data_IF_378851891963
#
_entry.id   IF_378851891963
#
_cell.length_a   1.000
_cell.length_b   1.000
_cell.length_c   1.000
_cell.angle_alpha   90.00
_cell.angle_beta   90.00
_cell.angle_gamma   90.00
#
_symmetry.space_group_name_H-M   'P 1'
#
loop_
_entity.id
_entity.type
_entity.pdbx_description
1 polymer ?
#
# COMPACT_ATOMS: atom_id res chain seq x y z
N UNK A 1 -3.33 -16.62 11.68
CA UNK A 1 -3.27 -15.36 10.51
C UNK A 1 -2.24 -13.99 10.77
N UNK A 2 -1.37 -13.91 11.85
CA UNK A 2 -0.33 -13.21 11.39
C UNK A 2 1.12 -14.19 11.58
N UNK A 3 0.46 -15.52 12.40
CA UNK A 3 1.71 -16.72 12.81
C UNK A 3 1.22 -17.62 11.35
N UNK A 4 -0.02 -17.77 11.14
CA UNK A 4 -0.16 -19.22 9.82
C UNK A 4 0.66 -18.81 8.70
N UNK A 5 1.11 -19.77 7.64
CA UNK A 5 0.88 -19.69 6.71
C UNK A 5 -0.31 -19.08 5.50
N UNK A 6 -0.37 -18.24 4.87
CA UNK A 6 -1.19 -17.47 3.83
C UNK A 6 -1.09 -18.51 2.56
N UNK A 7 -2.92 -18.22 2.16
CA UNK A 7 -2.82 -19.13 0.83
C UNK A 7 -2.46 -18.74 -0.31
N UNK A 8 -2.42 -17.02 -0.41
CA UNK A 8 -1.85 -16.40 -1.84
C UNK A 8 -0.34 -15.52 -1.52
N UNK A 9 0.43 -15.24 -2.33
CA UNK A 9 1.54 -14.52 -2.32
C UNK A 9 1.21 -13.02 -2.40
N UNK A 10 0.36 -12.64 -3.21
CA UNK A 10 -0.11 -11.38 -3.62
C UNK A 10 -1.65 -11.39 -3.63
N UNK A 11 -2.66 -9.97 -3.31
CA UNK A 11 -3.40 -9.64 -4.23
C UNK A 11 -3.42 -8.37 -4.55
N UNK A 12 -4.63 -8.41 -5.65
CA UNK A 12 -4.91 -6.77 -6.16
C UNK A 12 -6.86 -6.87 -6.50
N UNK A 13 -7.39 -5.93 -5.65
CA UNK A 13 -8.64 -5.52 -5.87
C UNK A 13 -8.79 -4.12 -6.45
N UNK A 14 -9.64 -4.15 -7.76
CA UNK A 14 -9.72 -2.49 -7.78
C UNK A 14 -10.10 -2.35 -9.45
N UNK A 15 -10.30 -1.52 -9.79
CA UNK A 15 -11.20 -1.20 -10.94
C UNK A 15 -9.74 -0.97 -12.04
N UNK A 16 -9.54 -1.62 -13.33
CA UNK A 16 -8.75 -1.70 -14.55
C UNK A 16 -9.22 0.11 -15.60
N UNK A 17 -8.42 0.92 -14.98
CA UNK A 17 -8.64 2.24 -15.66
C UNK A 17 -8.17 1.93 -16.97
N UNK A 18 -8.10 2.35 -18.36
CA UNK A 18 -7.71 2.68 -19.52
C UNK A 18 -6.87 3.49 -19.46
N UNK A 19 -5.48 3.32 -19.91
CA UNK A 19 -4.35 3.93 -19.92
C UNK A 19 -3.61 4.08 -18.22
N UNK A 20 -3.56 3.53 -17.71
CA UNK A 20 -2.66 3.47 -16.37
C UNK A 20 -1.86 2.50 -15.88
N UNK A 21 -1.17 2.37 -15.04
CA UNK A 21 -0.74 1.10 -14.55
C UNK A 21 -0.73 0.28 -13.86
N UNK A 22 -2.49 0.36 -13.33
CA UNK A 22 -3.33 -1.17 -13.51
C UNK A 22 -3.11 -2.09 -14.61
N UNK A 23 -3.27 -1.35 -15.55
CA UNK A 23 -2.79 -2.53 -17.20
C UNK A 23 -1.85 -3.17 -17.45
N UNK A 24 -0.78 -2.38 -16.77
CA UNK A 24 0.52 -2.64 -17.10
C UNK A 24 0.90 -3.86 -16.24
N UNK A 25 0.06 -3.50 -14.67
CA UNK A 25 0.05 -4.40 -13.48
C UNK A 25 -0.22 -6.13 -14.48
N UNK A 26 -1.52 -5.93 -14.64
CA UNK A 26 -2.37 -7.20 -15.03
C UNK A 26 -1.56 -7.89 -16.13
N UNK A 27 -1.02 -6.71 -17.09
CA UNK A 27 -0.06 -7.95 -18.00
C UNK A 27 0.89 -8.50 -17.51
N UNK A 28 1.75 -8.07 -16.55
CA UNK A 28 2.67 -9.03 -16.21
C UNK A 28 2.01 -9.53 -14.79
N UNK A 29 1.25 -9.55 -14.15
CA UNK A 29 0.40 -10.71 -13.63
C UNK A 29 0.12 -12.01 -14.36
N UNK A 30 -0.80 -11.43 -15.79
CA UNK A 30 -0.59 -12.67 -17.09
C UNK A 30 0.46 -13.34 -17.62
N UNK A 31 1.64 -12.65 -17.29
CA UNK A 31 2.95 -13.52 -17.95
C UNK A 31 2.92 -14.68 -16.52
N UNK A 32 3.80 -15.47 -17.15
CA UNK A 32 3.90 -16.60 -16.51
C UNK A 32 3.66 -16.87 -15.21
N UNK A 33 1.91 -17.13 -15.51
CA UNK A 33 0.46 -17.53 -15.07
C UNK A 33 1.05 -17.15 -13.15
N UNK A 34 1.95 -15.66 -12.79
CA UNK A 34 1.84 -14.96 -12.02
C UNK A 34 0.53 -14.63 -11.10
N UNK A 35 -0.55 -14.40 -11.65
CA UNK A 35 -1.83 -14.25 -11.29
C UNK A 35 -2.56 -15.45 -10.71
N UNK A 36 -2.03 -16.92 -11.07
CA UNK A 36 -2.66 -17.76 -10.13
C UNK A 36 -2.26 -17.74 -8.64
N UNK A 37 -0.91 -17.17 -8.42
CA UNK A 37 -0.38 -16.92 -7.16
C UNK A 37 -1.35 -15.87 -5.73
N UNK A 38 -2.04 -15.19 -6.76
CA UNK A 38 -2.48 -14.02 -6.30
C UNK A 38 -3.90 -13.89 -6.02
N UNK A 39 -4.60 -13.29 -4.87
CA UNK A 39 -5.78 -12.82 -5.06
C UNK A 39 -6.36 -11.90 -6.02
N UNK A 40 -6.79 -12.51 -7.74
CA UNK A 40 -7.10 -10.77 -8.19
C UNK A 40 -8.60 -10.78 -8.35
N UNK A 41 -8.65 -9.90 -8.20
CA UNK A 41 -10.60 -9.02 -8.44
C UNK A 41 -10.14 -7.62 -8.90
N UNK A 42 -10.40 -7.53 -10.65
CA UNK A 42 -9.95 -6.93 -11.29
C UNK A 42 -11.59 -6.57 -11.45
N UNK A 43 -11.90 -4.90 -12.19
CA UNK A 43 -13.34 -4.68 -12.64
C UNK A 43 -13.16 -3.79 -13.57
N UNK A 44 -13.81 -3.75 -14.57
CA UNK A 44 -13.57 -2.70 -15.87
C UNK A 44 -14.35 -1.29 -15.16
N UNK A 45 -15.01 -1.61 -14.09
CA UNK A 45 -16.04 -0.20 -13.91
C UNK A 45 -16.02 0.05 -12.69
N UNK A 46 -16.15 1.08 -12.14
CA UNK A 46 -15.88 1.32 -10.86
C UNK A 46 -17.72 1.63 -10.82
N UNK A 47 -18.17 0.58 -9.16
CA UNK A 47 -19.19 0.70 -9.07
C UNK A 47 -19.50 0.98 -7.91
N UNK A 48 -20.28 2.27 -7.46
CA UNK A 48 -20.83 3.03 -6.11
C UNK A 48 -21.74 1.60 -5.55
N UNK A 49 -21.74 1.67 -4.01
CA UNK A 49 -22.40 1.10 -2.44
C UNK A 49 -20.97 -0.26 -3.06
N UNK A 50 -20.84 -0.37 -2.22
CA UNK A 50 -20.18 -1.80 -1.51
C UNK A 50 -20.71 -2.43 -0.47
N UNK A 51 -20.81 -3.68 -1.35
CA UNK A 51 -21.61 -4.99 -0.76
C UNK A 51 -20.58 -5.20 0.99
N UNK A 52 -21.64 -5.66 2.01
CA UNK A 52 -20.88 -6.78 2.74
C UNK A 52 -19.83 -7.47 2.31
N UNK A 53 -20.43 -8.41 1.43
CA UNK A 53 -19.70 -9.42 0.44
C UNK A 53 -18.81 -9.08 -0.06
N UNK A 54 -18.48 -7.62 -0.99
CA UNK A 54 -17.71 -7.10 -1.54
C UNK A 54 -16.32 -7.27 -0.66
N UNK A 55 -16.90 -5.72 0.15
CA UNK A 55 -16.00 -5.93 1.81
C UNK A 55 -15.52 -6.85 2.51
N UNK A 56 -16.15 -8.19 2.81
CA UNK A 56 -15.88 -9.24 3.49
C UNK A 56 -14.71 -9.92 1.96
N UNK A 57 -14.71 -9.70 1.17
CA UNK A 57 -13.81 -10.50 0.28
C UNK A 57 -12.64 -9.52 0.09
N UNK A 58 -12.52 -8.45 0.38
CA UNK A 58 -11.65 -7.52 0.32
C UNK A 58 -10.89 -7.93 1.43
N UNK A 59 -11.28 -7.65 2.52
CA UNK A 59 -10.54 -8.02 3.45
C UNK A 59 -9.96 -9.30 4.18
N UNK A 60 -10.38 -10.33 3.23
CA UNK A 60 -10.32 -12.03 3.34
C UNK A 60 -8.77 -11.93 2.48
N UNK A 61 -8.83 -11.08 1.35
CA UNK A 61 -7.62 -11.11 0.30
C UNK A 61 -6.65 -10.47 1.16
N UNK A 62 -6.93 -9.40 1.71
CA UNK A 62 -5.67 -8.48 3.09
C UNK A 62 -5.32 -9.75 3.98
N UNK A 63 -6.18 -9.93 4.40
CA UNK A 63 -6.05 -11.40 5.49
C UNK A 63 -4.95 -12.84 5.18
N UNK A 64 -5.18 -13.01 3.90
CA UNK A 64 -4.63 -14.58 3.35
C UNK A 64 -3.97 -14.31 2.40
N UNK A 65 -3.32 -12.84 2.10
CA UNK A 65 -1.83 -12.81 1.53
C UNK A 65 -1.01 -12.07 1.96
N UNK A 66 0.17 -12.62 1.06
CA UNK A 66 2.04 -11.90 2.42
C UNK A 66 1.91 -10.31 1.21
N UNK A 67 1.79 -9.92 0.19
CA UNK A 67 1.73 -9.32 -0.22
C UNK A 67 0.02 -8.70 -1.15
N UNK A 68 0.29 -6.92 -0.94
CA UNK A 68 -0.82 -6.24 -1.22
C UNK A 68 -0.04 -5.26 -2.21
N UNK A 69 -0.62 -5.32 -3.23
CA UNK A 69 -0.11 -4.62 -5.03
C UNK A 69 -0.90 -3.60 -4.97
N UNK A 70 -0.02 -2.50 -4.81
CA UNK A 70 -0.79 -0.83 -4.59
C UNK A 70 -0.40 0.43 -5.77
N UNK A 71 -0.62 -0.41 -7.00
CA UNK A 71 -0.61 1.02 -8.39
C UNK A 71 -0.80 2.18 -7.87
N UNK A 72 -0.16 3.34 -8.67
CA UNK A 72 -0.81 4.64 -8.26
C UNK A 72 -2.06 4.64 -9.21
N UNK A 73 -2.59 5.60 -8.46
CA UNK A 73 -3.49 5.57 -9.31
C UNK A 73 -3.88 7.19 -10.00
N UNK A 74 -4.86 8.47 -9.77
CA UNK A 74 -5.00 9.56 -9.92
C UNK A 74 -4.11 10.42 -8.58
N UNK A 75 -3.71 9.87 -7.66
CA UNK A 75 -2.58 9.81 -6.58
C UNK A 75 -1.59 8.86 -6.64
N UNK A 76 -0.18 8.74 -5.89
CA UNK A 76 0.83 8.37 -5.92
C UNK A 76 0.15 7.08 -4.44
N UNK A 77 -0.04 7.94 -3.52
CA UNK A 77 -0.72 7.57 -2.70
C UNK A 77 -2.42 7.16 -2.34
N UNK A 78 -2.21 6.03 -1.96
CA UNK A 78 -3.83 5.50 -1.88
C UNK A 78 -4.02 4.74 -0.67
N UNK A 79 -5.41 4.53 -0.03
CA UNK A 79 -5.98 3.98 0.84
C UNK A 79 -5.03 2.42 1.20
N UNK A 80 -5.24 1.73 0.00
CA UNK A 80 -4.89 0.22 0.14
C UNK A 80 -3.96 0.38 0.47
N UNK A 81 -2.54 1.16 0.57
CA UNK A 81 -1.23 0.91 1.76
C UNK A 81 -1.20 0.77 3.58
N UNK A 82 -2.29 1.73 3.54
CA UNK A 82 -3.00 1.79 4.65
C UNK A 82 -3.45 0.59 5.37
N UNK A 83 -4.82 -0.27 4.68
CA UNK A 83 -5.15 -1.07 5.11
C UNK A 83 -4.68 -2.35 4.84
N UNK A 84 -3.58 -2.66 3.80
CA UNK A 84 -2.62 -3.77 4.00
C UNK A 84 -1.90 -3.66 5.06
N UNK A 85 -1.45 -2.60 5.64
CA UNK A 85 -0.34 -2.19 6.73
C UNK A 85 -1.59 -2.94 7.76
N UNK A 86 -2.74 -2.80 8.21
CA UNK A 86 -3.60 -2.99 9.13
C UNK A 86 -3.96 -4.37 8.98
N UNK A 87 -3.76 -5.18 7.83
CA UNK A 87 -3.95 -6.75 8.16
C UNK A 87 -2.38 -7.36 7.89
N UNK A 88 -1.52 -6.82 7.75
CA UNK A 88 -0.14 -7.18 8.29
C UNK A 88 0.21 -7.81 6.22
N UNK A 89 -0.62 -7.33 5.81
CA UNK A 89 -0.06 -7.76 3.77
C UNK A 89 0.86 -6.33 3.69
N UNK A 90 2.08 -6.99 3.57
CA UNK A 90 3.31 -6.25 3.02
C UNK A 90 2.88 -5.17 1.55
N UNK A 91 2.64 -4.06 1.49
CA UNK A 91 2.68 -3.08 0.36
C UNK A 91 3.76 -3.52 -0.64
N UNK A 92 3.36 -3.58 -2.14
CA UNK A 92 4.22 -3.53 -2.89
C UNK A 92 3.51 -2.03 -3.20
N UNK A 93 4.47 -1.20 -3.17
CA UNK A 93 4.09 0.29 -3.61
C UNK A 93 4.92 0.97 -5.04
N UNK A 94 4.36 0.95 -6.20
CA UNK A 94 4.56 1.98 -7.19
C UNK A 94 5.16 3.29 -6.63
N UNK A 95 6.79 3.51 -7.03
CA UNK A 95 7.20 4.51 -6.42
C UNK A 95 7.37 5.71 -7.65
N UNK A 96 5.97 6.15 -7.99
CA UNK A 96 5.85 7.07 -9.12
C UNK A 96 5.44 8.23 -9.05
N UNK A 97 5.57 9.64 -9.00
CA UNK A 97 5.18 10.98 -9.18
C UNK A 97 3.92 11.14 -10.33
N UNK A 98 2.27 10.73 -9.27
CA UNK A 98 0.98 11.27 -10.30
C UNK A 98 1.18 12.54 -10.47
N UNK A 99 0.32 13.26 -11.61
CA UNK A 99 0.37 14.78 -11.62
C UNK A 99 -0.20 15.50 -10.39
N UNK A 100 1.00 16.78 -10.31
CA UNK A 100 0.25 17.42 -9.45
C UNK A 100 1.42 17.72 -8.08
N UNK A 101 1.46 18.28 -7.66
CA UNK A 101 2.56 19.28 -6.60
C UNK A 101 3.44 18.62 -5.72
N UNK A 102 2.39 17.80 -5.06
CA UNK A 102 2.64 16.90 -4.03
C UNK A 102 3.45 16.54 -3.29
N UNK A 103 4.83 15.69 -4.42
CA UNK A 103 6.08 15.55 -3.90
C UNK A 103 6.86 16.91 -4.51
N UNK A 104 6.79 18.21 -4.49
CA UNK A 104 7.61 19.07 -5.20
C UNK A 104 7.85 19.87 -3.35
N UNK A 105 8.63 19.99 -2.64
CA UNK A 105 9.07 20.83 -1.96
C UNK A 105 10.28 21.97 -2.16
N UNK A 106 10.83 22.71 -0.96
CA UNK A 106 11.92 23.66 -1.54
C UNK A 106 13.12 22.47 -1.62
N UNK A 107 13.22 21.27 -0.90
CA UNK A 107 14.62 20.88 -0.35
C UNK A 107 14.26 19.59 -1.26
N UNK A 108 13.37 18.86 -1.77
CA UNK A 108 13.09 17.91 -2.79
C UNK A 108 12.35 18.12 -3.69
N UNK A 109 12.62 17.64 -5.00
CA UNK A 109 11.78 17.57 -6.20
C UNK A 109 11.43 16.53 -6.61
N UNK A 110 10.42 16.06 -6.73
CA UNK A 110 9.88 14.81 -7.05
C UNK A 110 9.77 13.78 -6.36
N UNK A 111 9.36 14.15 -5.37
CA UNK A 111 9.75 12.56 -3.88
C UNK A 111 8.23 12.12 -3.92
N UNK A 112 7.86 11.38 -4.47
CA UNK A 112 7.09 10.51 -3.99
C UNK A 112 6.88 9.60 -3.04
N UNK A 113 5.51 9.83 -2.11
CA UNK A 113 5.78 8.99 -1.04
C UNK A 113 6.33 9.45 0.46
N UNK A 114 6.96 10.48 0.08
CA UNK A 114 8.00 11.35 0.92
C UNK A 114 8.09 10.85 2.78
N UNK A 115 6.71 11.27 3.05
CA UNK A 115 6.31 11.17 4.88
C UNK A 115 6.83 9.70 4.61
N UNK A 116 6.34 8.92 4.34
CA UNK A 116 6.42 7.27 4.29
C UNK A 116 7.62 6.55 4.63
N UNK A 117 8.42 7.17 3.19
CA UNK A 117 9.75 7.24 3.19
C UNK A 117 10.43 7.58 4.39
N UNK A 118 10.65 8.57 4.78
CA UNK A 118 11.68 9.57 5.86
C UNK A 118 11.20 8.81 7.45
N UNK A 119 9.50 7.94 7.39
CA UNK A 119 9.22 7.42 8.81
C UNK A 119 9.72 5.69 8.25
N UNK A 120 10.70 5.48 7.77
CA UNK A 120 11.36 3.83 7.51
C UNK A 120 10.27 3.34 6.79
N UNK A 121 8.72 3.41 6.61
CA UNK A 121 8.24 2.40 6.07
C UNK A 121 8.77 1.01 5.49
N UNK A 122 8.48 0.07 5.91
CA UNK A 122 8.86 -1.40 5.83
C UNK A 122 7.90 -2.20 4.50
N UNK A 123 7.70 -1.27 3.40
CA UNK A 123 7.36 -1.84 1.98
C UNK A 123 8.59 -1.99 1.17
N UNK A 124 7.74 -2.89 -0.29
CA UNK A 124 8.80 -2.77 -1.27
C UNK A 124 8.31 -1.42 -2.41
N UNK A 125 9.38 -0.76 -2.39
CA UNK A 125 8.99 0.57 -3.46
C UNK A 125 9.77 -0.04 -4.83
N UNK A 126 9.05 -0.21 -5.60
CA UNK A 126 9.04 -0.60 -7.31
C UNK A 126 8.85 0.76 -7.74
N UNK A 127 10.12 0.71 -9.49
CA UNK A 127 9.67 1.75 -9.93
C UNK A 127 8.56 1.76 -11.36
N UNK A 128 8.83 0.43 -11.64
CA UNK A 128 8.01 -0.17 -12.34
C UNK A 128 7.45 -1.39 -12.26
N UNK A 129 6.43 -2.15 -12.93
CA UNK A 129 5.22 -3.72 -12.86
C UNK A 129 6.90 -4.52 -13.16
N UNK A 130 7.67 -4.11 -13.71
CA UNK A 130 8.52 -5.21 -14.43
C UNK A 130 9.13 -6.18 -13.05
N UNK A 131 9.55 -5.36 -12.55
CA UNK A 131 10.04 -5.92 -11.02
C UNK A 131 9.50 -6.71 -10.23
N UNK A 132 7.97 -6.87 -10.63
CA UNK A 132 7.07 -7.62 -9.62
C UNK A 132 7.86 -9.41 -10.01
N UNK A 133 7.66 -9.61 -10.73
CA UNK A 133 8.08 -11.08 -10.59
C UNK A 133 9.45 -11.83 -9.69
N UNK A 134 10.53 -10.91 -9.62
CA UNK A 134 11.47 -10.86 -8.85
C UNK A 134 10.94 -10.76 -7.38
N UNK A 135 10.21 -9.92 -7.21
CA UNK A 135 9.51 -9.34 -6.22
C UNK A 135 8.96 -10.69 -5.49
N UNK A 136 8.36 -11.37 -6.35
CA UNK A 136 7.58 -12.90 -6.00
C UNK A 136 8.05 -14.10 -5.65
N UNK A 137 9.00 -14.07 -6.74
CA UNK A 137 9.82 -14.91 -6.25
C UNK A 137 10.50 -15.02 -5.24
N UNK A 138 11.34 -13.91 -4.64
CA UNK A 138 11.52 -14.26 -3.34
C UNK A 138 10.96 -13.97 -2.12
N UNK A 139 9.79 -13.63 -2.35
CA UNK A 139 8.50 -13.28 -1.12
C UNK A 139 8.52 -15.26 -1.53
N UNK A 140 7.77 -16.16 -2.34
CA UNK A 140 7.92 -16.95 -2.63
C UNK A 140 9.30 -18.04 -1.80
N UNK A 141 10.34 -17.62 -2.21
CA UNK A 141 11.39 -18.66 -1.21
C UNK A 141 11.93 -18.21 0.24
N UNK A 142 11.21 -17.21 0.56
CA UNK A 142 11.17 -16.40 2.17
C UNK A 142 10.40 -17.99 2.97
N UNK A 143 10.99 -18.11 4.07
CA UNK A 143 10.74 -18.97 4.93
C UNK A 143 9.35 -18.48 5.52
N UNK A 144 8.77 -19.14 6.11
CA UNK A 144 7.42 -18.84 7.12
C UNK A 144 7.81 -18.07 8.07
N UNK A 145 8.77 -18.08 8.85
CA UNK A 145 9.24 -17.49 10.15
C UNK A 145 9.76 -16.02 9.57
N UNK A 146 10.30 -15.55 8.67
CA UNK A 146 10.64 -14.65 8.15
C UNK A 146 9.14 -13.79 7.66
N UNK A 147 8.24 -14.49 7.00
CA UNK A 147 7.60 -14.03 7.02
C UNK A 147 6.05 -13.41 7.95
N UNK A 148 6.21 -14.26 8.86
CA UNK A 148 5.67 -13.70 10.00
C UNK A 148 6.31 -12.97 10.73
N UNK A 149 7.77 -12.22 10.92
CA UNK A 149 8.37 -11.42 11.38
C UNK A 149 8.19 -10.16 10.30
N UNK A 150 8.53 -10.53 9.18
CA UNK A 150 8.02 -9.44 7.99
C UNK A 150 6.39 -8.77 8.83
N UNK A 151 5.34 -9.72 9.03
CA UNK A 151 4.13 -8.91 9.45
C UNK A 151 4.48 -8.11 10.45
N UNK A 152 4.96 -9.05 11.13
CA UNK A 152 4.91 -8.35 12.84
C UNK A 152 5.52 -6.85 12.60
N UNK A 153 6.13 -6.42 12.22
CA UNK A 153 7.52 -5.58 11.81
C UNK A 153 6.50 -4.61 11.35
N UNK A 154 5.89 -4.87 10.25
CA UNK A 154 4.73 -4.17 9.57
C UNK A 154 3.54 -3.60 10.35
N UNK A 155 3.00 -3.88 10.91
CA UNK A 155 1.65 -3.67 12.13
C UNK A 155 2.22 -2.76 12.91
N UNK A 156 3.67 -3.06 13.71
CA UNK A 156 4.59 -2.61 14.52
C UNK A 156 4.41 -0.84 14.20
N UNK A 157 5.23 -1.37 13.00
CA UNK A 157 5.73 0.42 12.60
C UNK A 157 4.22 1.35 12.02
N UNK A 158 3.28 0.32 11.26
CA UNK A 158 2.17 1.47 11.89
C UNK A 158 1.30 2.05 12.79
N UNK A 159 1.29 0.94 13.63
CA UNK A 159 0.46 1.58 15.00
C UNK A 159 1.80 2.61 15.52
N UNK A 160 2.93 2.87 15.19
CA UNK A 160 3.49 4.11 15.62
C UNK A 160 3.43 4.88 14.90
N UNK A 161 3.24 4.88 13.14
CA UNK A 161 3.14 5.53 12.33
C UNK A 161 2.09 6.46 12.60
N UNK A 162 0.80 6.09 12.85
CA UNK A 162 -0.42 6.47 12.95
C UNK A 162 -0.59 7.50 14.71
N UNK A 163 0.06 6.74 15.49
CA UNK A 163 0.51 7.57 16.66
C UNK A 163 1.22 8.72 16.48
N UNK A 164 2.62 8.76 15.97
CA UNK A 164 3.16 9.95 15.40
C UNK A 164 2.56 10.95 14.27
N UNK A 165 1.63 10.25 13.75
CA UNK A 165 0.71 10.91 12.92
C UNK A 165 -0.14 11.94 13.02
N UNK A 166 -1.05 11.16 14.75
CA UNK A 166 -1.87 12.02 15.22
C UNK A 166 -1.20 12.52 15.97
N UNK A 167 0.07 13.03 16.67
CA UNK A 167 0.92 13.78 17.97
C UNK A 167 1.14 15.31 16.73
N UNK A 168 1.64 14.63 15.65
CA UNK A 168 2.03 15.99 14.74
C UNK A 168 1.23 16.73 14.06
N UNK A 169 -0.13 16.05 13.87
CA UNK A 169 -1.51 17.01 13.46
C UNK A 169 -1.76 17.90 14.70
N UNK A 170 -1.87 17.01 15.88
CA UNK A 170 -2.15 18.11 17.40
C UNK A 170 -1.52 18.90 17.58
N UNK A 171 0.01 18.85 17.21
CA UNK A 171 0.69 19.99 18.03
C UNK A 171 0.62 20.86 16.68
N UNK A 172 0.56 20.78 15.40
CA UNK A 172 0.58 21.58 14.06
C UNK A 172 -0.39 22.45 14.48
N UNK A 173 -1.97 21.70 14.95
CA UNK A 173 -3.47 23.04 15.02
C UNK A 173 -3.00 23.52 16.02
N UNK A 174 -2.40 22.90 17.42
CA UNK A 174 -2.33 23.68 18.41
C UNK A 174 -1.49 25.08 18.45
N UNK A 175 -0.67 25.11 17.71
CA UNK A 175 0.70 26.17 17.23
C UNK A 175 0.16 26.66 16.39
N UNK A 176 -0.41 26.44 15.15
CA UNK A 176 -0.69 27.21 14.21
C UNK A 176 -2.25 28.04 14.52
N UNK A 177 -3.01 28.11 15.21
CA UNK A 177 -4.29 28.21 15.36
C UNK A 177 -4.56 28.37 16.61
N UNK A 178 -3.81 27.86 17.95
CA UNK A 178 -4.79 27.99 19.24
C UNK A 178 -3.68 29.02 19.92
N UNK A 179 -2.25 29.15 19.98
CA UNK A 179 -1.57 30.34 20.69
C UNK A 179 -1.77 31.59 20.56
N UNK A 180 -2.39 31.92 19.41
CA UNK A 180 -2.82 33.24 19.04
C UNK A 180 -3.92 34.15 19.97
N UNK A 181 -4.39 33.08 20.83
CA UNK A 181 -6.02 33.34 21.73
C UNK A 181 -5.54 34.18 23.10
N UNK A 182 -4.12 33.65 23.35
CA UNK A 182 -3.94 34.34 24.35
C UNK A 182 -3.55 36.12 25.04
N UNK A 183 -3.63 36.51 23.62
CA UNK A 183 -3.34 38.02 23.72
C UNK A 183 -4.48 38.93 22.99
N UNK A 184 -5.40 38.83 23.88
CA UNK A 184 -6.32 40.00 23.72
C UNK A 184 -7.05 40.90 25.02
#
# INVERSE_FOLDING_TARGET
>A
MLRSPRSYLCNFLGTLYKNSSRENLMEVLKQDELDKLCWIAAREQWQPQETNESFRIYQDALLQSDLTLCPVGVNTECYRIYEACSYGSVPVVEDVMTPGKCGNSSIYHSAPLQLLKTMGAPFIFIKNWEELPAVLEKEKNMSLQEKIQRRKKLIEWYRHFKAQMRHKFIYILENSFLLNDKGG
#
